data_IF_362188471516
#
_entry.id   IF_362188471516
#
_cell.length_a   1.000
_cell.length_b   1.000
_cell.length_c   1.000
_cell.angle_alpha   90.00
_cell.angle_beta   90.00
_cell.angle_gamma   90.00
#
_symmetry.space_group_name_H-M   'P 1'
#
loop_
_entity.id
_entity.type
_entity.pdbx_description
1 polymer ?
#
# COMPACT_ATOMS: atom_id res chain seq x y z
N UNK A 1 -10.67 13.69 23.96
CA UNK A 1 -11.30 13.84 23.14
C UNK A 1 -11.74 12.39 22.76
N UNK A 2 -12.36 12.04 22.47
CA UNK A 2 -13.17 10.48 22.57
C UNK A 2 -12.63 9.91 21.13
N UNK A 3 -12.00 8.53 20.80
CA UNK A 3 -11.63 7.98 19.52
C UNK A 3 -12.92 7.64 19.20
N UNK A 4 -12.75 7.59 17.55
CA UNK A 4 -14.27 6.74 17.20
C UNK A 4 -13.95 5.16 17.21
N UNK A 5 -15.30 4.72 17.62
CA UNK A 5 -15.49 3.20 18.00
C UNK A 5 -14.94 2.42 16.44
N UNK A 6 -14.28 1.23 17.15
CA UNK A 6 -13.50 0.61 15.67
C UNK A 6 -14.52 -0.19 14.96
N UNK A 7 -15.96 -0.23 15.34
CA UNK A 7 -16.99 -1.43 15.13
C UNK A 7 -17.89 -1.12 13.96
N UNK A 8 -17.63 0.03 12.67
CA UNK A 8 -18.07 0.40 11.69
C UNK A 8 -17.59 0.10 10.06
N UNK A 9 -16.55 -0.79 10.19
CA UNK A 9 -16.66 -1.18 8.70
C UNK A 9 -16.52 -2.25 8.29
N UNK A 10 -17.40 -3.03 8.72
CA UNK A 10 -18.12 -4.56 8.32
C UNK A 10 -18.84 -4.25 7.07
N UNK A 11 -18.61 -3.86 6.45
CA UNK A 11 -19.37 -4.13 4.50
C UNK A 11 -19.75 -5.43 3.50
N UNK A 12 -19.86 -6.81 4.11
CA UNK A 12 -19.87 -7.71 3.18
C UNK A 12 -20.86 -6.88 1.97
N UNK A 13 -19.90 -6.29 0.70
CA UNK A 13 -20.60 -6.33 -0.43
C UNK A 13 -20.07 -6.96 -1.44
N UNK A 14 -21.08 -7.93 -2.25
CA UNK A 14 -20.65 -8.73 -3.39
C UNK A 14 -20.12 -8.40 -4.44
N UNK A 15 -18.89 -8.53 -4.85
CA UNK A 15 -17.99 -8.07 -5.94
C UNK A 15 -18.56 -7.92 -7.33
N UNK A 16 -18.68 -6.65 -7.66
CA UNK A 16 -19.23 -7.14 -9.15
C UNK A 16 -18.76 -7.94 -10.53
N UNK A 17 -19.40 -8.36 -11.19
CA UNK A 17 -18.33 -9.56 -11.97
C UNK A 17 -17.66 -8.90 -12.88
N UNK A 18 -16.52 -9.08 -12.87
CA UNK A 18 -15.15 -9.25 -14.03
C UNK A 18 -15.75 -9.23 -15.39
N UNK A 19 -15.77 -8.51 -15.78
CA UNK A 19 -15.59 -8.48 -17.72
C UNK A 19 -15.07 -9.69 -18.63
N UNK A 20 -16.11 -10.58 -18.59
CA UNK A 20 -15.46 -11.81 -19.50
C UNK A 20 -14.58 -11.90 -19.90
N UNK A 21 -14.54 -10.89 -20.79
CA UNK A 21 -13.57 -10.80 -21.68
C UNK A 21 -11.82 -10.59 -21.20
N UNK A 22 -12.02 -10.25 -20.26
CA UNK A 22 -10.51 -10.15 -19.70
C UNK A 22 -10.45 -11.31 -18.78
N UNK A 23 -11.11 -11.92 -18.03
CA UNK A 23 -10.99 -13.15 -17.69
C UNK A 23 -10.56 -14.13 -19.00
N UNK A 24 -11.13 -14.17 -19.84
CA UNK A 24 -10.89 -15.06 -21.09
C UNK A 24 -9.25 -15.12 -21.88
N UNK A 25 -8.96 -13.57 -21.64
CA UNK A 25 -7.93 -13.02 -21.94
C UNK A 25 -6.62 -13.59 -21.22
N UNK A 26 -7.05 -14.77 -19.82
CA UNK A 26 -5.95 -14.43 -18.64
C UNK A 26 -5.37 -13.67 -18.46
N UNK A 27 -6.34 -12.03 -18.06
CA UNK A 27 -5.33 -11.16 -18.08
C UNK A 27 -5.95 -10.58 -16.60
N UNK A 28 -5.25 -9.95 -15.65
CA UNK A 28 -5.49 -9.52 -14.39
C UNK A 28 -5.49 -8.04 -14.41
N UNK A 29 -6.41 -7.48 -13.65
CA UNK A 29 -6.49 -6.19 -13.40
C UNK A 29 -5.39 -5.35 -12.74
N UNK A 30 -4.72 -3.97 -12.93
CA UNK A 30 -5.06 -3.00 -13.77
C UNK A 30 -4.06 -3.71 -15.41
N UNK A 31 -5.02 -3.65 -16.31
CA UNK A 31 -5.06 -4.63 -17.78
C UNK A 31 -4.65 -3.11 -18.80
N UNK A 32 -3.48 -3.00 -19.20
CA UNK A 32 -3.41 -1.88 -20.28
C UNK A 32 -3.67 -2.51 -21.66
N UNK A 33 -3.84 -1.41 -22.62
CA UNK A 33 -3.82 -1.94 -24.46
C UNK A 33 -2.59 -2.52 -24.87
N UNK A 34 -1.45 -2.11 -23.98
CA UNK A 34 -0.37 -3.26 -24.24
C UNK A 34 -0.01 -5.03 -24.37
N UNK A 35 -0.98 -4.90 -22.98
CA UNK A 35 -1.27 -6.28 -22.19
C UNK A 35 -2.20 -6.85 -22.70
N UNK A 36 -3.28 -6.41 -22.93
CA UNK A 36 -4.39 -6.76 -23.86
C UNK A 36 -3.92 -7.47 -25.35
N UNK A 37 -3.09 -6.61 -26.24
CA UNK A 37 -2.17 -6.42 -27.06
C UNK A 37 -1.57 -7.97 -27.23
N UNK A 38 -0.49 -8.14 -25.90
CA UNK A 38 0.82 -9.16 -25.89
C UNK A 38 -0.29 -10.52 -26.02
N UNK A 39 -1.52 -10.50 -24.72
CA UNK A 39 -2.26 -11.33 -24.31
C UNK A 39 -3.11 -12.33 -25.70
N UNK A 40 -3.39 -10.93 -26.68
CA UNK A 40 -3.97 -11.26 -28.08
C UNK A 40 -3.11 -12.23 -28.67
N UNK A 41 -1.92 -11.44 -29.22
CA UNK A 41 -1.30 -12.04 -29.69
C UNK A 41 -0.62 -13.79 -29.64
N UNK A 42 -0.40 -13.81 -28.15
CA UNK A 42 -0.13 -15.18 -27.80
C UNK A 42 -1.54 -16.18 -27.88
N UNK A 43 -2.58 -15.38 -27.75
CA UNK A 43 -3.82 -16.45 -27.86
C UNK A 43 -4.43 -16.69 -29.10
N UNK A 44 -4.35 -15.34 -30.15
CA UNK A 44 -4.20 -15.33 -31.50
C UNK A 44 -3.08 -16.29 -32.82
N UNK A 45 -2.04 -16.66 -31.93
CA UNK A 45 -1.30 -17.24 -31.96
C UNK A 45 -1.79 -18.98 -32.41
N UNK A 46 -2.29 -19.10 -30.87
CA UNK A 46 -3.17 -20.83 -30.61
C UNK A 46 -3.88 -20.80 -31.45
N UNK A 47 -4.68 -19.99 -31.89
CA UNK A 47 -6.19 -19.88 -32.38
C UNK A 47 -6.41 -20.36 -33.73
N UNK A 48 -4.75 -20.12 -34.64
CA UNK A 48 -4.37 -19.69 -35.92
C UNK A 48 -4.92 -20.92 -36.52
N UNK A 49 -5.80 -20.87 -38.13
CA UNK A 49 -6.18 -22.11 -38.94
C UNK A 49 -5.10 -23.25 -39.03
N UNK A 50 -4.30 -22.51 -39.47
CA UNK A 50 -2.95 -23.56 -39.72
C UNK A 50 -2.50 -24.97 -38.73
N UNK A 51 -3.11 -24.58 -37.35
CA UNK A 51 -3.00 -25.30 -36.21
C UNK A 51 -4.31 -25.73 -35.70
N UNK A 52 -5.00 -25.63 -36.41
CA UNK A 52 -6.61 -26.50 -36.31
C UNK A 52 -7.36 -25.89 -36.01
N UNK A 53 -7.35 -24.61 -35.33
CA UNK A 53 -8.70 -23.82 -34.91
C UNK A 53 -9.91 -23.44 -35.74
N UNK A 54 -11.24 -23.61 -35.24
CA UNK A 54 -12.56 -23.07 -35.56
C UNK A 54 -12.67 -21.80 -36.02
N UNK A 55 -13.03 -21.51 -37.12
CA UNK A 55 -13.39 -20.17 -37.34
C UNK A 55 -14.35 -19.40 -36.40
N UNK A 56 -14.67 -19.89 -35.84
CA UNK A 56 -15.90 -19.18 -34.50
C UNK A 56 -14.88 -19.20 -33.81
N UNK A 57 -14.27 -19.46 -33.01
CA UNK A 57 -13.11 -19.60 -32.03
C UNK A 57 -12.65 -17.90 -31.93
N UNK A 58 -12.07 -18.21 -33.50
CA UNK A 58 -11.08 -17.04 -33.92
C UNK A 58 -12.32 -15.54 -33.71
N UNK A 59 -13.35 -15.97 -34.34
CA UNK A 59 -14.22 -15.00 -34.14
C UNK A 59 -14.82 -14.47 -32.70
N UNK A 60 -14.75 -15.07 -31.89
CA UNK A 60 -14.80 -14.88 -30.91
C UNK A 60 -13.86 -14.03 -29.43
N UNK A 61 -12.73 -14.82 -29.89
CA UNK A 61 -11.38 -14.38 -29.72
C UNK A 61 -11.13 -12.89 -29.85
N UNK A 62 -11.53 -12.69 -31.14
CA UNK A 62 -11.71 -11.07 -31.78
C UNK A 62 -12.56 -10.44 -30.90
N UNK A 63 -13.85 -10.69 -30.81
CA UNK A 63 -14.63 -9.94 -30.19
C UNK A 63 -13.79 -9.76 -28.67
N UNK A 64 -13.35 -10.27 -27.90
CA UNK A 64 -12.89 -10.71 -26.53
C UNK A 64 -11.64 -9.21 -26.75
N UNK A 65 -11.03 -9.66 -27.43
CA UNK A 65 -10.15 -8.54 -28.05
C UNK A 65 -10.86 -7.04 -28.19
N UNK A 66 -11.98 -7.37 -29.05
CA UNK A 66 -12.11 -5.64 -29.30
C UNK A 66 -12.90 -4.91 -27.88
N UNK A 67 -13.39 -5.88 -26.81
CA UNK A 67 -14.18 -5.69 -26.04
C UNK A 67 -13.19 -5.20 -24.99
N UNK A 68 -12.21 -6.09 -24.77
CA UNK A 68 -10.95 -5.53 -23.58
C UNK A 68 -10.24 -4.67 -24.30
N UNK A 69 -9.85 -4.32 -25.85
CA UNK A 69 -9.23 -3.07 -25.90
C UNK A 69 -9.85 -1.57 -25.55
N UNK A 70 -11.16 -2.01 -25.83
CA UNK A 70 -12.31 -1.04 -25.77
C UNK A 70 -12.23 -0.58 -23.73
N UNK A 71 -12.36 -1.30 -23.12
CA UNK A 71 -11.84 -1.32 -21.65
C UNK A 71 -10.74 -1.14 -21.03
N UNK A 72 -9.52 -1.27 -21.81
CA UNK A 72 -8.21 -0.55 -21.58
C UNK A 72 -7.80 0.53 -22.11
N UNK A 73 -9.09 1.29 -23.36
CA UNK A 73 -8.59 2.63 -23.68
C UNK A 73 -9.49 3.68 -23.07
N UNK A 74 -10.70 2.97 -22.58
CA UNK A 74 -11.35 3.88 -21.54
C UNK A 74 -10.90 4.05 -20.21
N UNK A 75 -10.01 2.65 -19.76
CA UNK A 75 -9.42 3.16 -18.51
C UNK A 75 -8.03 3.70 -18.86
N UNK A 76 -7.08 3.26 -20.15
CA UNK A 76 -5.89 3.78 -20.03
C UNK A 76 -5.71 5.05 -20.09
N UNK A 77 -6.09 6.39 -19.66
CA UNK A 77 -6.41 7.53 -19.65
C UNK A 77 -5.80 7.68 -17.91
N UNK A 78 -6.14 6.42 -17.13
CA UNK A 78 -6.23 6.32 -15.91
C UNK A 78 -4.91 5.38 -15.03
N UNK A 79 -4.48 4.56 -16.16
CA UNK A 79 -3.46 3.39 -15.87
C UNK A 79 -2.10 4.30 -15.90
N UNK A 80 -1.55 5.26 -16.44
CA UNK A 80 -0.14 5.89 -16.36
C UNK A 80 -0.15 6.45 -14.95
N UNK A 81 -1.31 6.78 -14.25
CA UNK A 81 -1.23 7.53 -12.96
C UNK A 81 -0.74 6.19 -11.89
N UNK A 82 -1.17 5.11 -12.22
CA UNK A 82 -1.39 3.34 -11.56
C UNK A 82 0.05 3.25 -11.86
N UNK A 83 0.70 3.25 -12.69
CA UNK A 83 1.85 2.91 -13.09
C UNK A 83 3.13 3.29 -12.46
N UNK A 84 2.63 5.02 -12.29
CA UNK A 84 4.00 5.90 -11.40
C UNK A 84 3.69 5.17 -9.93
N UNK A 85 2.47 5.12 -9.40
CA UNK A 85 2.29 4.56 -7.73
C UNK A 85 2.47 3.22 -7.79
N UNK A 86 2.60 2.10 -8.70
CA UNK A 86 3.14 1.17 -8.56
C UNK A 86 4.14 0.99 -7.67
N UNK A 87 5.36 1.06 -7.85
CA UNK A 87 6.32 1.20 -6.96
C UNK A 87 6.08 1.55 -5.32
N UNK A 88 5.18 2.69 -5.16
CA UNK A 88 4.34 2.97 -4.39
C UNK A 88 4.19 1.49 -3.30
N UNK A 89 2.93 1.26 -4.09
CA UNK A 89 1.76 0.15 -3.53
C UNK A 89 2.80 -1.30 -3.20
N UNK A 90 3.65 -1.60 -4.18
CA UNK A 90 4.24 -2.84 -3.91
C UNK A 90 5.53 -2.71 -2.39
N UNK A 91 5.90 -1.48 -2.55
CA UNK A 91 6.90 -1.42 -1.05
C UNK A 91 5.78 -0.96 0.11
N UNK A 92 4.57 -0.21 -0.13
CA UNK A 92 3.41 -0.50 1.27
C UNK A 92 3.27 -1.95 1.51
N UNK A 93 3.12 -2.76 0.39
CA UNK A 93 2.43 -4.42 1.03
C UNK A 93 4.30 -4.71 2.09
N UNK A 94 5.18 -4.09 0.83
CA UNK A 94 6.31 -5.20 1.80
C UNK A 94 6.47 -4.66 3.46
N UNK A 95 6.30 -3.26 3.39
CA UNK A 95 5.94 -2.68 4.60
C UNK A 95 5.24 -3.11 5.56
N UNK A 96 3.97 -3.34 5.31
CA UNK A 96 2.84 -4.36 5.92
C UNK A 96 3.22 -5.66 6.55
N UNK A 97 3.84 -6.43 5.47
CA UNK A 97 4.14 -7.91 6.03
C UNK A 97 5.07 -8.42 6.70
N UNK A 98 6.18 -6.85 6.53
CA UNK A 98 7.50 -6.36 7.72
C UNK A 98 6.43 -6.23 9.42
N UNK A 99 5.86 -5.23 9.25
CA UNK A 99 4.81 -4.80 10.31
C UNK A 99 4.23 -6.17 11.37
N UNK A 100 3.74 -6.94 10.45
CA UNK A 100 2.57 -8.43 10.66
C UNK A 100 3.47 -9.25 11.14
N UNK A 101 4.32 -9.33 10.48
CA UNK A 101 5.82 -10.40 10.46
C UNK A 101 6.32 -9.95 12.38
N UNK A 102 6.80 -8.82 12.51
CA UNK A 102 7.03 -8.19 14.07
C UNK A 102 5.46 -8.30 14.93
N UNK A 103 4.43 -8.92 14.42
CA UNK A 103 3.55 -8.85 15.69
C UNK A 103 2.75 -7.31 15.42
N UNK A 104 3.18 -6.53 14.66
CA UNK A 104 2.60 -4.95 14.68
C UNK A 104 1.47 -4.92 14.43
N UNK A 105 0.73 -3.85 13.87
CA UNK A 105 -0.36 -3.22 13.28
C UNK A 105 -0.43 -2.19 12.48
N UNK A 106 -1.29 -2.31 11.25
CA UNK A 106 -0.99 -1.58 9.88
C UNK A 106 -2.37 -0.59 10.28
N UNK A 107 -2.42 0.74 9.70
CA UNK A 107 -3.74 1.15 9.89
C UNK A 107 -3.83 1.75 8.25
N UNK A 108 -4.79 1.56 7.41
CA UNK A 108 -4.84 1.78 6.10
C UNK A 108 -6.50 2.75 6.26
N UNK A 109 -5.98 3.54 5.37
CA UNK A 109 -7.20 4.42 4.36
C UNK A 109 -7.59 3.89 3.22
N UNK A 110 -8.67 2.79 3.05
CA UNK A 110 -9.34 3.06 1.31
C UNK A 110 -10.20 4.17 0.80
N UNK A 111 -9.38 4.01 -0.58
CA UNK A 111 -10.15 4.92 -1.70
C UNK A 111 -11.36 4.23 -2.28
N UNK A 112 -12.04 4.83 -1.82
CA UNK A 112 -13.68 4.24 -2.24
C UNK A 112 -13.93 4.77 -3.53
N UNK A 113 -13.36 5.79 -4.21
CA UNK A 113 -13.81 6.15 -5.39
C UNK A 113 -12.88 5.08 -6.60
N UNK A 114 -11.92 4.19 -6.33
CA UNK A 114 -11.22 3.51 -7.16
C UNK A 114 -12.18 2.44 -7.74
N UNK A 115 -12.68 1.63 -6.53
CA UNK A 115 -13.59 0.75 -6.70
C UNK A 115 -14.31 0.89 -7.92
N UNK A 116 -15.37 2.21 -8.29
CA UNK A 116 -15.92 2.54 -9.42
C UNK A 116 -15.40 2.35 -10.56
N UNK A 117 -14.16 2.66 -11.02
CA UNK A 117 -13.05 2.95 -11.94
C UNK A 117 -11.94 2.16 -12.34
N UNK A 118 -11.33 0.99 -11.09
CA UNK A 118 -10.61 -0.11 -11.62
C UNK A 118 -10.75 -1.59 -11.37
N UNK A 119 -12.21 -1.62 -10.77
CA UNK A 119 -12.56 -2.64 -10.31
C UNK A 119 -12.46 -3.38 -9.00
N UNK A 120 -12.45 -4.33 -8.41
CA UNK A 120 -13.00 -4.29 -7.11
C UNK A 120 -11.29 -4.83 -6.47
N UNK A 121 -10.86 -5.76 -7.22
CA UNK A 121 -10.07 -6.31 -6.92
C UNK A 121 -8.67 -5.52 -6.66
N UNK A 122 -8.27 -4.56 -7.52
CA UNK A 122 -7.63 -2.86 -7.24
C UNK A 122 -7.79 -1.97 -6.28
N UNK A 123 -9.06 -1.81 -5.91
CA UNK A 123 -9.47 -1.03 -4.65
C UNK A 123 -9.21 -1.44 -3.40
N UNK A 124 -9.01 -2.62 -3.37
CA UNK A 124 -8.13 -3.46 -2.54
C UNK A 124 -6.97 -3.38 -2.11
N UNK A 125 -6.07 -2.84 -3.36
CA UNK A 125 -4.38 -2.61 -3.27
C UNK A 125 -4.41 -0.79 -3.41
N UNK A 126 -5.33 -0.55 -3.29
CA UNK A 126 -4.38 0.89 -3.08
C UNK A 126 -5.26 1.63 -1.86
N UNK A 127 -5.19 0.88 -0.98
CA UNK A 127 -4.98 1.32 0.64
C UNK A 127 -4.06 2.02 1.07
N UNK A 128 -4.24 3.10 1.55
CA UNK A 128 -3.08 3.91 1.67
C UNK A 128 -2.41 3.42 3.34
N UNK A 129 -1.13 3.08 3.25
CA UNK A 129 -0.91 2.60 5.06
C UNK A 129 -0.56 4.26 5.35
N UNK A 130 -1.63 4.80 6.67
CA UNK A 130 -1.92 5.88 7.44
C UNK A 130 -0.96 5.99 8.62
N UNK A 131 -0.93 4.31 9.41
CA UNK A 131 -0.16 4.52 10.85
C UNK A 131 0.46 3.00 11.08
N UNK A 132 0.86 3.00 11.56
CA UNK A 132 2.01 1.72 12.25
C UNK A 132 1.90 1.99 13.58
N UNK A 133 1.95 0.71 14.42
CA UNK A 133 1.43 0.28 15.33
C UNK A 133 2.79 -1.00 15.58
N UNK A 134 3.84 -0.76 16.41
CA UNK A 134 4.58 -1.63 16.66
C UNK A 134 5.05 -1.84 18.56
N UNK A 135 4.01 -0.68 19.11
CA UNK A 135 4.16 -0.92 20.73
C UNK A 135 4.45 -2.33 21.23
N UNK A 136 5.75 -2.36 22.50
CA UNK A 136 6.02 -3.46 23.06
C UNK A 136 6.30 -4.73 22.32
N UNK A 137 6.75 -4.30 20.92
CA UNK A 137 7.16 -5.30 20.08
C UNK A 137 8.74 -5.63 20.02
N UNK A 138 9.11 -7.24 19.56
CA UNK A 138 10.61 -6.86 19.59
C UNK A 138 11.23 -6.22 18.76
N UNK A 139 11.26 -5.02 18.38
CA UNK A 139 11.42 -4.05 17.00
C UNK A 139 12.97 -3.05 17.92
N UNK A 140 14.23 -3.15 16.62
CA UNK A 140 14.80 -2.69 16.99
C UNK A 140 15.42 -2.05 15.88
N UNK A 141 16.79 -1.66 15.97
CA UNK A 141 17.75 -0.33 15.34
C UNK A 141 17.45 -0.96 13.29
N UNK A 142 17.22 -2.43 13.66
CA UNK A 142 17.69 -3.09 12.33
C UNK A 142 16.50 -3.16 11.41
N UNK A 143 15.23 -3.69 12.55
CA UNK A 143 14.00 -3.56 12.34
C UNK A 143 13.26 -2.32 11.47
N UNK A 144 13.79 -1.01 11.94
CA UNK A 144 13.39 0.37 11.69
C UNK A 144 14.29 0.85 10.93
N UNK A 145 15.13 0.61 10.20
CA UNK A 145 16.23 0.60 9.50
C UNK A 145 15.58 -0.46 8.19
N UNK A 146 15.02 -1.28 8.22
CA UNK A 146 14.55 -1.94 7.35
C UNK A 146 13.27 -1.54 6.91
N UNK A 147 12.45 -0.81 7.83
CA UNK A 147 11.03 -0.49 7.48
C UNK A 147 11.11 0.82 6.82
N UNK A 148 12.55 1.82 7.07
CA UNK A 148 12.33 2.86 6.68
C UNK A 148 14.02 3.14 5.59
N UNK A 149 13.97 1.80 5.00
CA UNK A 149 14.98 1.64 3.70
C UNK A 149 14.81 2.58 2.98
N UNK A 150 13.71 2.70 1.97
CA UNK A 150 13.38 3.86 1.34
C UNK A 150 12.10 4.49 1.73
N UNK A 151 12.21 5.70 2.30
CA UNK A 151 10.99 6.59 2.94
C UNK A 151 10.39 7.16 1.61
N UNK A 152 10.64 6.62 0.74
CA UNK A 152 9.08 7.42 -0.64
C UNK A 152 8.80 6.66 -1.03
N UNK A 153 8.66 5.25 -0.48
CA UNK A 153 7.43 3.98 -0.46
C UNK A 153 6.57 4.60 0.78
N UNK A 154 7.01 5.39 1.04
CA UNK A 154 5.68 5.58 2.91
C UNK A 154 4.94 6.52 2.56
N UNK A 155 4.94 7.34 1.41
CA UNK A 155 4.56 8.86 1.07
C UNK A 155 3.09 9.24 1.72
N UNK A 156 2.12 7.93 2.66
CA UNK A 156 0.78 8.55 2.98
C UNK A 156 1.58 8.42 4.42
N UNK A 157 1.99 7.55 5.29
CA UNK A 157 2.67 7.48 6.42
C UNK A 157 2.59 8.61 7.71
N UNK A 158 1.74 8.86 7.94
CA UNK A 158 1.27 9.85 8.87
C UNK A 158 1.23 9.32 10.77
N UNK A 159 1.36 8.42 10.58
CA UNK A 159 1.84 8.25 12.34
C UNK A 159 2.78 6.59 12.68
N UNK A 160 3.18 6.84 13.75
CA UNK A 160 3.90 5.98 14.19
C UNK A 160 4.20 5.72 15.90
N UNK A 161 3.65 4.66 16.19
CA UNK A 161 4.12 3.80 17.59
C UNK A 161 5.19 3.12 17.69
N UNK A 162 6.34 3.51 18.50
CA UNK A 162 6.69 2.60 18.90
C UNK A 162 7.58 2.62 20.35
N UNK A 163 6.36 2.87 20.81
CA UNK A 163 6.40 2.73 22.49
C UNK A 163 7.16 1.48 23.10
N UNK A 164 7.89 1.47 23.99
CA UNK A 164 8.35 0.26 24.74
C UNK A 164 9.12 -0.58 23.77
N UNK A 165 9.72 -0.04 22.73
CA UNK A 165 11.00 -1.31 21.66
C UNK A 165 11.90 -0.43 21.87
N UNK A 166 12.47 -1.20 21.21
CA UNK A 166 14.41 -1.35 21.36
C UNK A 166 15.42 -0.33 20.26
N UNK A 167 14.42 0.68 19.98
CA UNK A 167 14.81 1.28 18.50
C UNK A 167 15.63 2.59 19.65
N UNK A 168 16.87 3.07 18.87
CA UNK A 168 17.86 4.12 19.80
C UNK A 168 17.87 5.01 18.91
N UNK A 169 18.38 6.26 19.52
CA UNK A 169 18.40 7.75 18.30
C UNK A 169 19.49 7.10 17.24
N UNK A 170 20.07 6.18 16.88
CA UNK A 170 21.12 5.74 15.42
C UNK A 170 19.43 5.95 14.32
N UNK A 171 18.54 4.41 14.62
CA UNK A 171 17.27 4.19 13.65
C UNK A 171 16.15 5.43 13.63
N UNK A 172 16.31 5.84 14.84
CA UNK A 172 14.79 7.12 15.20
C UNK A 172 15.43 8.12 14.29
N UNK A 173 16.70 8.80 13.73
CA UNK A 173 16.84 9.70 13.20
C UNK A 173 16.26 9.68 11.88
N UNK A 174 16.27 7.94 10.83
CA UNK A 174 15.77 8.27 9.59
C UNK A 174 14.11 8.43 9.73
N UNK A 175 13.49 8.52 10.58
CA UNK A 175 11.50 8.86 10.74
C UNK A 175 11.39 10.18 10.27
N UNK A 176 12.90 11.36 10.50
CA UNK A 176 12.88 12.11 9.79
C UNK A 176 12.94 12.28 8.32
N UNK A 177 13.37 11.73 7.46
CA UNK A 177 12.84 11.56 6.15
C UNK A 177 11.45 10.83 5.32
N UNK A 178 10.90 10.51 6.96
CA UNK A 178 9.57 10.43 6.39
C UNK A 178 8.36 11.75 6.27
N UNK A 179 8.41 12.49 4.78
CA UNK A 179 7.86 13.78 4.55
C UNK A 179 6.15 13.90 5.40
N UNK A 180 5.56 12.95 5.57
CA UNK A 180 4.27 12.71 5.97
C UNK A 180 4.36 12.63 7.50
N UNK A 181 5.19 12.19 8.12
CA UNK A 181 4.88 11.74 9.35
C UNK A 181 4.31 12.66 10.43
N UNK A 182 3.18 13.02 11.09
CA UNK A 182 2.62 14.22 11.84
C UNK A 182 2.69 13.09 13.33
N UNK A 183 2.43 12.16 13.94
CA UNK A 183 2.43 11.65 15.04
C UNK A 183 3.56 10.28 15.44
N UNK A 184 4.19 10.47 16.26
CA UNK A 184 5.47 9.84 16.99
C UNK A 184 5.35 9.15 17.94
N UNK A 185 5.01 8.09 18.72
CA UNK A 185 5.36 7.73 20.05
C UNK A 185 6.59 7.36 20.19
N UNK A 186 7.49 7.37 20.98
CA UNK A 186 8.59 7.16 21.21
C UNK A 186 8.58 6.51 23.12
N UNK A 187 7.61 6.39 24.27
CA UNK A 187 8.21 6.08 25.29
C UNK A 187 8.31 4.89 25.42
N UNK A 188 9.28 5.01 26.25
CA UNK A 188 10.07 3.68 26.84
C UNK A 188 11.17 3.09 25.68
N UNK A 189 11.81 3.88 24.71
CA UNK A 189 12.32 3.82 23.96
C UNK A 189 13.80 3.78 24.46
N UNK A 190 15.03 4.02 23.60
CA UNK A 190 16.19 3.80 23.82
C UNK A 190 16.77 5.27 23.58
N UNK A 191 15.70 6.25 22.75
CA UNK A 191 16.04 7.17 22.07
C UNK A 191 15.83 8.34 23.37
N UNK A 192 17.04 9.12 23.20
CA UNK A 192 17.50 10.12 23.93
C UNK A 192 16.44 11.26 23.90
N UNK A 193 15.99 12.17 25.25
CA UNK A 193 15.43 13.43 25.66
C UNK A 193 16.00 14.56 23.90
N UNK A 194 16.63 14.87 23.96
CA UNK A 194 17.63 15.85 22.93
C UNK A 194 17.03 15.35 21.65
N UNK A 195 16.78 14.40 20.84
CA UNK A 195 16.71 13.31 19.87
C UNK A 195 15.00 13.74 19.52
N UNK A 196 14.54 13.54 20.96
CA UNK A 196 12.63 13.44 20.33
C UNK A 196 12.52 15.00 20.38
N UNK A 197 13.12 15.83 20.82
CA UNK A 197 12.73 17.18 21.03
C UNK A 197 13.01 17.88 19.66
N UNK A 198 14.23 17.46 18.87
CA UNK A 198 14.75 17.53 17.67
C UNK A 198 13.55 17.00 16.44
N UNK A 199 12.84 15.75 16.73
CA UNK A 199 11.74 15.14 16.20
C UNK A 199 10.33 16.05 16.35
N UNK A 200 9.98 16.51 17.97
CA UNK A 200 8.95 17.21 17.38
C UNK A 200 8.76 18.64 16.84
N UNK A 201 10.57 19.06 16.59
CA UNK A 201 10.65 20.61 15.55
C UNK A 201 10.62 19.61 14.19
N UNK A 202 10.65 18.94 13.70
CA UNK A 202 10.31 18.85 12.60
C UNK A 202 9.30 19.55 11.58
N UNK A 203 9.30 20.28 10.25
CA UNK A 203 8.01 20.22 9.57
C UNK A 203 7.07 19.11 9.78
N UNK A 204 6.43 19.96 9.75
CA UNK A 204 4.79 18.91 9.85
C UNK A 204 4.72 17.67 10.98
N UNK A 205 5.50 18.02 11.40
CA UNK A 205 5.34 17.28 12.79
C UNK A 205 4.63 17.33 13.76
N UNK A 206 3.29 16.71 14.03
CA UNK A 206 2.24 17.79 14.90
C UNK A 206 2.10 17.31 16.41
N UNK A 207 2.76 16.34 16.93
CA UNK A 207 2.89 15.52 18.27
C UNK A 207 4.16 14.46 18.04
N UNK A 208 4.74 14.26 19.17
CA UNK A 208 5.75 14.01 19.79
C UNK A 208 5.61 12.95 21.22
N UNK A 209 5.18 11.90 21.35
CA UNK A 209 5.19 11.46 23.02
C UNK A 209 6.73 11.37 23.69
N UNK A 210 6.95 11.48 25.01
CA UNK A 210 8.16 10.98 25.77
C UNK A 210 8.81 12.41 25.48
N UNK A 211 8.40 13.47 25.21
CA UNK A 211 8.84 14.93 25.20
C UNK A 211 9.26 15.53 26.73
N UNK A 212 8.08 15.05 27.37
CA UNK A 212 8.07 15.69 28.67
C UNK A 212 9.41 14.76 29.66
N UNK A 213 9.70 15.55 30.46
CA UNK A 213 11.14 15.28 31.31
C UNK A 213 10.43 14.48 32.73
N UNK A 214 9.38 14.72 32.97
CA UNK A 214 8.53 14.11 34.48
C UNK A 214 8.70 13.03 34.20
N UNK A 215 8.38 12.18 32.94
CA UNK A 215 8.24 10.43 32.59
C UNK A 215 9.54 9.49 32.79
N UNK A 216 10.70 10.60 32.24
CA UNK A 216 11.91 9.89 32.48
C UNK A 216 12.45 9.59 34.03
N UNK A 217 11.98 11.17 34.94
CA UNK A 217 11.91 10.92 36.54
C UNK A 217 11.83 9.81 37.51
N UNK A 218 10.65 9.44 37.15
CA UNK A 218 9.64 7.90 37.49
C UNK A 218 10.23 6.80 36.53
N UNK A 219 11.44 6.71 35.65
CA UNK A 219 11.86 5.39 35.37
C UNK A 219 12.74 5.28 35.65
N UNK A 220 13.95 6.31 36.23
CA UNK A 220 15.59 6.28 37.18
C UNK A 220 14.72 5.56 38.73
#
# INVERSE_FOLDING_TARGET
MELPNPEESGRSKKPKPRPEAVKRLGLSLPVTEQDVKQAFFKEAQRAHPDHGGAASDFIEVQRAFDEAVEFAKRNGKRLPWIGAQMPIYVAQIEAIELVEQWGGVVVTETLDWLEGTVGDDFAQLADRLKGIDLSGRPVGDAELTRLTADPAHLPFLESVNLADTEVTDASALRLTRLASLKRLDLRGTKVTFPLRRTLARQPGMEHVEGTSRVGEWLRR
#
